data_IF_587534422275
#
_entry.id   IF_587534422275
#
_cell.length_a   1.000
_cell.length_b   1.000
_cell.length_c   1.000
_cell.angle_alpha   90.00
_cell.angle_beta   90.00
_cell.angle_gamma   90.00
#
_symmetry.space_group_name_H-M   'P 1'
#
loop_
_entity.id
_entity.type
_entity.pdbx_description
1 polymer ?
#
# COMPACT_ATOMS: atom_id res chain seq x y z
N UNK A 1 -17.87 12.70 -5.03
CA UNK A 1 -17.47 13.65 -4.39
C UNK A 1 -17.83 14.07 -3.13
N UNK A 2 -18.85 14.35 -2.79
CA UNK A 2 -19.31 14.38 -1.69
C UNK A 2 -18.99 13.37 -0.41
N UNK A 3 -19.33 12.48 -0.46
CA UNK A 3 -19.03 11.03 -0.11
C UNK A 3 -17.50 10.66 0.47
N UNK A 4 -16.80 10.73 -0.64
CA UNK A 4 -14.95 11.19 -0.34
C UNK A 4 -14.59 12.03 0.83
N UNK A 5 -14.99 13.08 0.54
CA UNK A 5 -14.66 14.45 1.28
C UNK A 5 -15.12 13.75 2.79
N UNK A 6 -16.75 13.11 3.01
CA UNK A 6 -17.09 13.05 4.06
C UNK A 6 -16.89 12.00 4.81
N UNK A 7 -16.38 10.12 3.95
CA UNK A 7 -15.42 9.62 4.48
C UNK A 7 -14.09 9.95 5.13
N UNK A 8 -13.17 10.72 4.30
CA UNK A 8 -11.70 11.24 4.45
C UNK A 8 -11.86 12.66 5.61
N UNK A 9 -13.19 12.84 5.65
CA UNK A 9 -13.59 14.22 6.69
C UNK A 9 -13.13 13.66 8.06
N UNK A 10 -13.96 12.40 8.02
CA UNK A 10 -14.30 11.51 8.97
C UNK A 10 -12.57 11.15 9.41
N UNK A 11 -11.93 10.72 8.21
CA UNK A 11 -10.98 10.22 8.81
C UNK A 11 -10.00 11.73 9.37
N UNK A 12 -9.83 13.08 8.78
CA UNK A 12 -9.35 13.77 9.38
C UNK A 12 -10.09 14.17 10.95
N UNK A 13 -11.38 14.13 11.35
CA UNK A 13 -12.01 15.16 12.16
C UNK A 13 -11.60 13.48 13.70
N UNK A 14 -11.61 12.62 13.16
CA UNK A 14 -11.30 11.66 14.23
C UNK A 14 -9.87 11.28 14.82
N UNK A 15 -8.85 12.17 13.61
CA UNK A 15 -7.47 12.38 14.11
C UNK A 15 -7.05 12.81 14.85
N UNK A 16 -7.98 13.95 15.31
CA UNK A 16 -7.33 15.15 16.46
C UNK A 16 -8.23 14.86 18.15
N UNK A 17 -9.27 14.43 17.97
CA UNK A 17 -10.30 14.25 19.02
C UNK A 17 -10.06 13.05 20.17
N UNK A 18 -9.84 11.73 19.73
CA UNK A 18 -9.56 10.49 20.79
C UNK A 18 -8.95 9.63 20.63
N UNK A 19 -7.35 9.36 21.44
CA UNK A 19 -7.49 8.33 21.08
C UNK A 19 -7.98 6.58 21.24
N UNK A 20 -7.95 5.84 20.22
CA UNK A 20 -8.66 4.08 20.11
C UNK A 20 -9.58 4.23 18.89
N UNK A 21 -9.52 4.24 17.66
CA UNK A 21 -9.40 3.15 17.21
C UNK A 21 -11.09 3.19 16.32
N UNK A 22 -12.13 4.33 15.95
CA UNK A 22 -12.77 3.97 15.08
C UNK A 22 -12.57 3.50 13.90
N UNK A 23 -12.49 2.49 13.20
CA UNK A 23 -12.61 1.93 11.93
C UNK A 23 -11.57 2.21 11.03
N UNK A 24 -10.16 2.23 11.43
CA UNK A 24 -9.68 2.54 10.41
C UNK A 24 -9.41 1.39 8.86
N UNK A 25 -9.85 0.46 9.70
CA UNK A 25 -9.85 -0.88 8.44
C UNK A 25 -11.03 -0.58 7.95
N UNK A 26 -12.10 -0.59 8.09
CA UNK A 26 -13.37 -0.68 7.26
C UNK A 26 -13.52 0.87 6.41
N UNK A 27 -12.67 1.71 6.79
CA UNK A 27 -12.74 3.04 6.20
C UNK A 27 -11.66 2.73 4.67
N UNK A 28 -10.30 1.88 4.93
CA UNK A 28 -9.76 1.15 3.79
C UNK A 28 -10.27 0.41 2.79
N UNK A 29 -11.42 -0.50 3.56
CA UNK A 29 -12.52 -1.35 2.54
C UNK A 29 -13.57 -0.58 1.75
N UNK A 30 -13.89 0.25 2.69
CA UNK A 30 -14.42 1.60 1.54
C UNK A 30 -13.65 2.21 0.48
N UNK A 31 -12.62 2.82 0.68
CA UNK A 31 -11.71 3.22 0.14
C UNK A 31 -11.49 2.14 -1.06
N UNK A 32 -11.09 1.32 -0.68
CA UNK A 32 -11.05 -0.40 -1.60
C UNK A 32 -12.15 -0.18 -2.63
N UNK A 33 -13.19 -0.71 -2.31
CA UNK A 33 -14.10 -0.15 -3.53
C UNK A 33 -14.07 0.71 -4.17
N UNK A 34 -13.44 1.89 -3.66
CA UNK A 34 -13.71 2.90 -4.49
C UNK A 34 -12.53 2.87 -5.73
N UNK A 35 -11.59 2.68 -5.31
CA UNK A 35 -10.41 2.66 -6.15
C UNK A 35 -10.60 1.80 -7.14
N UNK A 36 -11.24 0.75 -7.08
CA UNK A 36 -11.25 0.23 -8.74
C UNK A 36 -10.67 0.66 -10.29
N UNK A 37 -11.57 2.10 -10.00
CA UNK A 37 -11.53 2.00 -11.42
C UNK A 37 -9.81 3.17 -11.41
N UNK A 38 -9.30 2.87 -12.45
CA UNK A 38 -8.60 3.53 -12.82
C UNK A 38 -8.49 5.47 -12.47
N UNK A 39 -9.54 6.12 -12.98
CA UNK A 39 -9.71 7.83 -13.11
C UNK A 39 -9.55 7.85 -11.12
N UNK A 40 -10.59 7.11 -10.40
CA UNK A 40 -10.81 7.13 -9.17
C UNK A 40 -8.88 6.71 -8.46
N UNK A 41 -8.91 6.00 -8.65
CA UNK A 41 -7.73 6.07 -8.03
C UNK A 41 -6.00 7.00 -8.41
N UNK A 42 -6.59 7.73 -9.46
CA UNK A 42 -6.05 8.88 -10.00
C UNK A 42 -6.32 9.86 -9.46
N UNK A 43 -7.39 9.87 -9.17
CA UNK A 43 -8.03 11.31 -8.09
C UNK A 43 -7.95 11.23 -6.77
N UNK A 44 -7.21 9.95 -6.17
CA UNK A 44 -6.76 9.92 -4.59
C UNK A 44 -5.83 10.93 -4.58
N UNK A 45 -4.50 10.86 -5.48
CA UNK A 45 -3.41 12.02 -5.58
C UNK A 45 -4.12 13.33 -5.17
N UNK A 46 -4.60 13.72 -6.18
CA UNK A 46 -5.34 14.89 -6.93
C UNK A 46 -6.13 15.93 -5.21
N UNK A 47 -6.34 15.00 -4.61
CA UNK A 47 -7.48 15.00 -3.23
C UNK A 47 -6.32 14.75 -2.05
N UNK A 48 -5.23 14.81 -2.21
CA UNK A 48 -4.50 14.43 -1.29
C UNK A 48 -4.39 13.41 -0.66
N UNK A 49 -5.00 12.60 -0.54
CA UNK A 49 -4.90 11.17 0.12
C UNK A 49 -4.06 10.21 -0.40
N UNK A 50 -3.05 10.37 -1.69
CA UNK A 50 -1.99 9.36 -1.54
C UNK A 50 -1.37 8.95 -0.49
N UNK A 51 -0.86 9.82 0.38
CA UNK A 51 0.20 10.13 1.29
C UNK A 51 0.38 9.91 2.27
N UNK A 52 -1.77 9.96 3.11
CA UNK A 52 -2.10 9.17 4.26
C UNK A 52 -2.57 7.95 4.16
N UNK A 53 -2.78 7.33 2.87
CA UNK A 53 -2.75 6.04 2.62
C UNK A 53 -1.18 4.81 2.81
N UNK A 54 -0.68 5.41 1.76
CA UNK A 54 1.00 4.96 2.16
C UNK A 54 1.27 5.01 3.70
N UNK A 55 1.06 6.02 4.44
CA UNK A 55 1.68 6.03 5.34
C UNK A 55 1.24 5.04 6.77
N UNK A 56 -0.30 4.64 6.42
CA UNK A 56 -0.60 3.30 6.99
C UNK A 56 0.08 2.34 6.94
N UNK A 57 1.19 2.03 5.81
CA UNK A 57 2.10 1.34 5.75
C UNK A 57 2.77 0.84 6.63
N UNK A 58 2.98 1.90 7.67
CA UNK A 58 3.73 1.96 9.03
C UNK A 58 3.13 1.92 10.08
N UNK A 59 1.65 1.58 9.99
CA UNK A 59 1.02 1.24 11.00
C UNK A 59 1.04 0.50 12.38
N UNK A 60 0.94 -0.11 13.51
CA UNK A 60 1.13 -0.45 14.46
C UNK A 60 0.11 -1.67 14.22
N UNK A 61 -0.82 -1.83 13.50
CA UNK A 61 -1.70 -2.73 13.71
C UNK A 61 -1.30 -3.53 11.88
N UNK A 62 -1.22 -5.04 12.36
CA UNK A 62 -1.27 -5.21 10.67
C UNK A 62 -2.33 -5.65 9.76
N UNK A 63 -3.23 -5.90 10.68
CA UNK A 63 -4.50 -5.77 9.57
C UNK A 63 -4.33 -4.08 9.03
N UNK A 64 -4.12 -3.35 9.85
CA UNK A 64 -4.34 -1.93 8.88
C UNK A 64 -3.13 -1.81 7.99
N UNK A 65 -1.41 -2.30 8.29
CA UNK A 65 -0.43 -2.38 7.03
C UNK A 65 -1.13 -3.35 5.97
N UNK A 66 -1.35 -4.35 6.19
CA UNK A 66 -2.24 -5.65 5.60
C UNK A 66 -3.17 -5.27 4.32
N UNK A 67 -3.57 -4.30 4.96
CA UNK A 67 -5.22 -3.60 3.89
C UNK A 67 -4.10 -2.55 2.99
N UNK A 68 -3.89 -1.52 3.80
CA UNK A 68 -2.91 -0.53 3.38
C UNK A 68 -2.43 -0.84 1.76
N UNK A 69 -1.69 -2.02 2.21
CA UNK A 69 -0.92 -2.60 0.99
C UNK A 69 -1.75 -3.34 -0.26
N UNK A 70 -2.88 -3.96 0.12
CA UNK A 70 -4.00 -4.27 -0.75
C UNK A 70 -4.34 -2.96 -1.46
N UNK A 71 -4.99 -1.58 -1.03
CA UNK A 71 -5.14 -1.04 -1.91
C UNK A 71 -4.23 -0.04 -2.38
N UNK A 72 -3.21 -0.32 -1.94
CA UNK A 72 -2.07 0.03 -2.91
C UNK A 72 -1.98 -0.90 -4.08
N UNK A 73 -2.42 -2.39 -4.44
CA UNK A 73 -2.09 -2.92 -4.76
C UNK A 73 -3.19 -2.37 -6.25
N UNK A 74 -4.33 -2.08 -6.01
CA UNK A 74 -5.37 -1.34 -6.83
C UNK A 74 -5.35 -0.36 -7.21
N UNK A 75 -4.43 0.59 -6.49
CA UNK A 75 -4.24 1.96 -7.40
C UNK A 75 -3.34 1.63 -8.59
N UNK A 76 -1.96 1.17 -8.36
CA UNK A 76 -0.93 1.13 -9.09
C UNK A 76 -0.98 0.03 -10.23
N UNK A 77 -1.98 -1.13 -9.73
CA UNK A 77 -2.42 -2.32 -10.92
C UNK A 77 -2.34 -1.41 -12.23
N UNK A 78 -1.78 -1.76 -13.54
CA UNK A 78 -2.09 -1.43 -14.86
C UNK A 78 -2.23 -0.06 -15.01
N UNK A 79 -1.62 1.01 -14.24
CA UNK A 79 -1.94 2.18 -13.66
C UNK A 79 -0.53 2.92 -13.44
N UNK A 80 0.07 3.19 -14.70
CA UNK A 80 1.68 4.09 -15.16
C UNK A 80 1.73 4.65 -14.58
N UNK A 81 0.55 5.94 -13.98
CA UNK A 81 0.43 7.51 -13.44
C UNK A 81 0.20 7.02 -12.00
N UNK A 82 -0.41 6.27 -11.59
CA UNK A 82 -0.42 5.98 -9.90
C UNK A 82 0.65 5.29 -9.44
N UNK A 83 0.99 4.37 -10.50
CA UNK A 83 2.89 4.23 -9.96
C UNK A 83 3.95 5.28 -9.85
N UNK A 84 3.87 5.97 -10.67
CA UNK A 84 5.07 7.22 -10.81
C UNK A 84 4.71 7.64 -9.70
N UNK A 85 2.84 8.04 -9.19
CA UNK A 85 3.09 9.16 -7.79
C UNK A 85 3.07 8.50 -6.37
N UNK A 86 2.90 7.00 -6.66
CA UNK A 86 3.47 5.94 -5.46
C UNK A 86 4.81 5.93 -5.32
N UNK A 87 5.92 5.89 -6.22
CA UNK A 87 7.04 6.20 -6.74
C UNK A 87 7.82 7.93 -5.85
N UNK A 88 6.97 8.53 -6.44
CA UNK A 88 7.71 10.29 -5.75
C UNK A 88 7.00 10.52 -4.13
N UNK A 89 5.90 9.89 -3.68
CA UNK A 89 5.77 9.69 -2.29
C UNK A 89 6.59 8.60 -1.42
N UNK A 90 7.89 7.94 -2.07
CA UNK A 90 8.58 7.33 -1.10
C UNK A 90 7.89 5.80 -0.65
N UNK A 91 6.74 5.71 -1.75
CA UNK A 91 5.70 4.52 -1.25
C UNK A 91 5.83 3.17 -1.17
N UNK A 92 7.48 2.89 -1.89
CA UNK A 92 8.53 1.44 -2.36
C UNK A 92 9.23 1.41 -1.08
N UNK A 93 9.64 1.87 -0.06
CA UNK A 93 10.09 2.00 1.55
C UNK A 93 9.75 1.45 2.32
N UNK A 94 8.04 1.65 2.32
CA UNK A 94 7.92 0.97 3.53
C UNK A 94 7.05 -0.13 3.25
N UNK A 95 6.56 -0.60 1.80
CA UNK A 95 6.54 -1.72 1.22
C UNK A 95 7.53 -3.05 1.15
N UNK A 96 8.65 -2.35 0.83
CA UNK A 96 10.20 -3.22 1.36
C UNK A 96 10.29 -3.44 2.64
N UNK A 97 10.20 -3.05 3.68
CA UNK A 97 10.27 -2.81 5.27
C UNK A 97 9.20 -3.90 5.45
N UNK A 98 8.04 -3.83 5.26
CA UNK A 98 6.81 -4.20 5.30
C UNK A 98 6.77 -6.16 4.82
N UNK A 99 7.56 -5.59 3.31
CA UNK A 99 8.08 -7.23 2.81
C UNK A 99 9.53 -8.40 3.73
N UNK A 100 10.46 -7.27 4.02
CA UNK A 100 11.82 -8.20 4.38
C UNK A 100 11.54 -8.17 5.99
N UNK A 101 10.66 -7.66 6.82
CA UNK A 101 10.85 -7.85 8.18
C UNK A 101 9.07 -7.87 9.31
N UNK A 102 8.16 -7.40 8.24
CA UNK A 102 7.05 -7.75 8.99
C UNK A 102 6.45 -9.20 9.55
N UNK A 103 6.63 -9.09 11.06
CA UNK A 103 6.35 -10.76 11.49
C UNK A 103 4.98 -11.41 10.95
N UNK A 104 4.22 -10.63 10.20
CA UNK A 104 3.11 -11.33 10.15
C UNK A 104 2.79 -11.55 8.60
N UNK A 105 2.92 -13.03 8.13
CA UNK A 105 3.27 -13.62 6.37
C UNK A 105 1.56 -12.85 5.80
N UNK A 106 0.68 -12.25 6.42
CA UNK A 106 -0.23 -11.33 5.45
C UNK A 106 0.26 -10.02 4.99
N UNK A 107 0.73 -9.35 5.96
CA UNK A 107 0.99 -8.26 5.62
C UNK A 107 2.59 -8.35 4.24
N UNK A 108 3.12 -9.59 4.51
CA UNK A 108 4.65 -9.63 3.66
C UNK A 108 3.85 -9.90 2.36
N UNK A 109 2.54 -11.19 2.38
CA UNK A 109 2.44 -11.14 1.25
C UNK A 109 1.86 -9.96 0.27
N UNK A 110 0.94 -9.40 1.14
CA UNK A 110 0.47 -8.05 0.60
C UNK A 110 1.17 -7.11 -0.03
N UNK A 111 2.29 -6.68 0.70
CA UNK A 111 3.67 -5.91 0.54
C UNK A 111 4.28 -6.35 -0.86
N UNK A 112 4.22 -7.70 -0.82
CA UNK A 112 5.10 -8.29 -2.40
C UNK A 112 3.93 -8.10 -3.20
N UNK A 113 2.62 -8.31 -3.16
CA UNK A 113 1.71 -7.93 -4.78
C UNK A 113 1.84 -6.35 -4.76
N UNK A 114 2.19 -5.90 -3.72
CA UNK A 114 1.82 -4.49 -4.04
C UNK A 114 3.14 -3.88 -4.72
N UNK A 115 4.63 -4.62 -4.28
CA UNK A 115 6.14 -4.01 -5.29
C UNK A 115 5.70 -4.92 -6.45
N UNK A 116 4.89 -5.96 -6.47
CA UNK A 116 5.09 -6.58 -8.22
C UNK A 116 4.28 -5.85 -8.86
N UNK A 117 3.08 -5.12 -8.28
CA UNK A 117 2.23 -4.50 -9.31
C UNK A 117 2.69 -2.93 -9.56
N UNK A 118 3.55 -2.18 -8.54
CA UNK A 118 3.95 -1.07 -8.71
C UNK A 118 5.46 -1.26 -9.57
N UNK A 119 6.21 -2.14 -9.79
CA UNK A 119 6.92 -2.05 -10.37
C UNK A 119 7.24 -2.69 -11.89
N UNK A 120 6.26 -3.75 -12.02
CA UNK A 120 5.92 -3.94 -13.16
C UNK A 120 5.55 -3.14 -14.39
N UNK A 121 6.11 -3.45 -15.37
CA UNK A 121 6.40 -2.05 -16.87
C UNK A 121 6.83 -0.98 -16.08
N UNK A 122 7.24 -0.85 -15.08
CA UNK A 122 7.91 0.68 -14.66
C UNK A 122 9.73 0.46 -14.34
N UNK A 123 10.10 1.03 -15.55
CA UNK A 123 11.77 0.87 -15.26
C UNK A 123 11.99 1.29 -14.10
N UNK A 124 11.77 2.41 -13.54
CA UNK A 124 12.56 3.13 -12.90
C UNK A 124 11.95 2.91 -11.03
N UNK A 125 10.82 2.20 -10.99
CA UNK A 125 10.60 1.05 -9.68
C UNK A 125 11.41 0.55 -10.31
N UNK A 126 11.46 -0.99 -10.91
CA UNK A 126 12.82 -1.99 -11.26
C UNK A 126 14.07 -1.69 -10.78
N UNK A 127 14.53 -0.13 -11.14
CA UNK A 127 15.50 0.44 -10.98
C UNK A 127 15.89 0.69 -9.66
N UNK A 128 14.75 1.36 -8.82
CA UNK A 128 14.52 1.40 -7.28
C UNK A 128 14.87 0.04 -6.94
N UNK A 129 13.97 -0.63 -6.96
CA UNK A 129 13.85 -2.02 -6.43
C UNK A 129 14.91 -2.80 -6.05
N UNK A 130 16.25 -2.82 -7.17
CA UNK A 130 17.23 -3.15 -7.34
C UNK A 130 18.23 -2.46 -6.36
N UNK A 131 18.39 -1.43 -6.61
CA UNK A 131 18.87 -0.63 -5.50
C UNK A 131 18.83 -0.76 -4.05
N UNK A 132 17.21 -1.02 -3.70
CA UNK A 132 17.29 -1.76 -2.48
C UNK A 132 17.68 -2.77 -1.90
N UNK A 133 18.46 -3.43 -2.88
CA UNK A 133 18.47 -5.23 -2.61
C UNK A 133 17.08 -6.02 -2.72
N UNK A 134 16.29 -5.65 -3.67
CA UNK A 134 14.64 -5.97 -3.38
C UNK A 134 14.88 -7.77 -4.13
N UNK A 135 15.87 -7.87 -4.80
CA UNK A 135 16.08 -9.42 -5.16
C UNK A 135 16.70 -10.15 -4.04
N UNK A 136 17.64 -9.74 -3.36
CA UNK A 136 18.02 -10.42 -1.81
C UNK A 136 16.85 -10.60 -1.18
N UNK A 137 16.53 -10.06 -0.94
CA UNK A 137 14.89 -9.99 -0.13
C UNK A 137 13.93 -10.96 -0.72
N UNK A 138 13.95 -11.23 -1.71
CA UNK A 138 13.18 -11.67 -2.97
C UNK A 138 13.92 -13.51 -2.61
N UNK A 139 15.15 -13.43 -3.05
CA UNK A 139 15.34 -15.07 -2.44
C UNK A 139 15.23 -15.62 -1.15
N UNK A 140 15.65 -14.60 -0.25
CA UNK A 140 15.82 -14.62 1.40
C UNK A 140 14.44 -15.46 1.78
N UNK A 141 13.03 -14.88 0.84
CA UNK A 141 12.17 -15.01 1.40
C UNK A 141 11.48 -16.42 0.57
N UNK A 142 11.82 -16.59 -0.46
CA UNK A 142 12.04 -17.99 -1.42
C UNK A 142 12.82 -19.38 -0.80
N UNK A 143 13.88 -18.44 -0.14
CA UNK A 143 14.44 -19.93 0.86
C UNK A 143 14.12 -20.31 2.17
N UNK A 144 13.46 -19.31 2.45
CA UNK A 144 13.19 -19.55 4.35
C UNK A 144 11.73 -20.58 4.04
N UNK A 145 11.54 -21.37 4.67
CA UNK A 145 10.68 -22.86 4.57
C UNK A 145 9.41 -22.38 4.84
N UNK A 146 8.98 -21.00 4.98
CA UNK A 146 7.97 -20.53 4.60
C UNK A 146 7.07 -21.23 3.24
N UNK A 147 6.54 -22.72 3.25
CA UNK A 147 5.87 -23.15 2.18
C UNK A 147 4.29 -22.83 1.67
N UNK A 148 4.52 -21.84 1.47
CA UNK A 148 2.82 -21.34 1.51
C UNK A 148 3.24 -20.28 0.52
N UNK A 149 4.14 -19.74 -0.32
CA UNK A 149 4.49 -18.85 -1.45
C UNK A 149 4.47 -19.89 -2.39
N UNK A 150 4.37 -21.03 -2.51
CA UNK A 150 4.37 -21.89 -3.59
C UNK A 150 2.57 -22.26 -4.05
N UNK A 151 1.81 -22.10 -3.86
CA UNK A 151 0.41 -21.88 -4.28
C UNK A 151 -0.19 -21.00 -4.83
#
# INVERSE_FOLDING_TARGET
MKEITLVMKTLEEVLESQGVNQDIEGSLDKLQEHVESIDMANDLHSIGRLVPLLDYLRNFHANIRAKAAEVAITIVQCNPKSQQLVMEANGLEPLLSNFASDPHVVVHTKALGAISSLIRHNKAGVAAFRLANGYVALRDALSSENARSQR
#
